data_IF_716872170243
#
_entry.id   IF_716872170243
#
_cell.length_a   1.000
_cell.length_b   1.000
_cell.length_c   1.000
_cell.angle_alpha   90.00
_cell.angle_beta   90.00
_cell.angle_gamma   90.00
#
_symmetry.space_group_name_H-M   'P 1'
#
loop_
_entity.id
_entity.type
_entity.pdbx_description
1 polymer ?
#
# COMPACT_ATOMS: atom_id res chain seq x y z
N UNK A 1 12.86 71.04 5.82
CA UNK A 1 13.17 71.58 4.58
C UNK A 1 13.49 70.01 3.95
N UNK A 2 12.61 70.10 3.02
CA UNK A 2 12.94 69.30 1.73
C UNK A 2 14.36 68.72 1.44
N UNK A 3 14.31 67.25 1.08
CA UNK A 3 13.52 65.89 0.51
C UNK A 3 14.51 64.86 -0.07
N UNK A 4 13.00 64.08 -0.01
CA UNK A 4 13.82 62.45 -0.34
C UNK A 4 14.61 62.92 -1.46
N UNK A 5 15.38 61.28 -1.30
CA UNK A 5 15.46 60.29 -2.61
C UNK A 5 15.45 58.92 -2.03
N UNK A 6 14.41 58.03 -2.63
CA UNK A 6 14.44 56.96 -2.63
C UNK A 6 15.26 55.77 -3.28
N UNK A 7 15.61 55.01 -3.00
CA UNK A 7 16.37 53.92 -3.31
C UNK A 7 15.82 52.54 -3.04
N UNK A 8 15.02 52.29 -4.03
CA UNK A 8 14.38 50.50 -4.25
C UNK A 8 15.35 50.02 -3.90
N UNK A 9 16.08 48.81 -3.35
CA UNK A 9 16.70 48.08 -3.66
C UNK A 9 15.91 46.61 -3.16
N UNK A 10 15.84 45.40 -3.91
CA UNK A 10 14.83 44.46 -3.30
C UNK A 10 15.96 43.76 -2.99
N UNK A 11 15.83 42.91 -2.19
CA UNK A 11 16.55 42.08 -0.72
C UNK A 11 15.84 42.07 0.05
N UNK A 12 14.41 41.29 -0.07
CA UNK A 12 13.82 40.37 0.79
C UNK A 12 14.22 38.97 0.49
N UNK A 13 14.82 38.23 2.06
CA UNK A 13 14.97 36.99 2.22
C UNK A 13 16.03 36.59 3.11
N UNK A 14 15.36 35.43 4.15
CA UNK A 14 15.75 34.85 5.12
C UNK A 14 15.51 35.19 6.62
N UNK A 15 14.69 35.16 7.07
CA UNK A 15 14.31 35.15 8.66
C UNK A 15 12.64 34.83 9.15
N UNK A 16 12.12 33.81 8.50
CA UNK A 16 11.27 33.12 9.11
C UNK A 16 10.56 31.68 8.28
N UNK A 17 11.50 30.22 8.13
CA UNK A 17 11.25 29.36 7.83
C UNK A 17 11.72 28.19 8.62
N UNK A 18 11.35 28.53 9.30
CA UNK A 18 11.82 27.01 10.32
C UNK A 18 11.06 26.32 11.29
N UNK A 19 9.55 26.67 11.78
CA UNK A 19 8.76 26.14 12.00
C UNK A 19 7.48 25.67 11.38
N UNK A 20 7.13 25.18 10.34
CA UNK A 20 5.99 24.62 9.62
C UNK A 20 6.11 23.40 9.03
N UNK A 21 7.33 22.48 9.00
CA UNK A 21 7.29 21.60 8.22
C UNK A 21 7.04 20.20 9.42
N UNK A 22 6.77 20.58 10.73
CA UNK A 22 6.22 18.80 11.49
C UNK A 22 5.07 19.11 11.68
N UNK A 23 4.08 20.23 11.29
CA UNK A 23 2.61 19.82 11.34
C UNK A 23 2.16 19.20 9.74
N UNK A 24 2.72 19.68 9.23
CA UNK A 24 2.36 18.67 8.10
C UNK A 24 2.72 17.48 7.65
N UNK A 25 3.86 16.75 8.28
CA UNK A 25 3.86 15.41 8.53
C UNK A 25 3.51 14.68 9.91
N UNK A 26 2.87 15.29 10.58
CA UNK A 26 2.01 14.91 11.67
C UNK A 26 0.18 14.97 11.32
N UNK A 27 -0.21 15.56 10.22
CA UNK A 27 -1.27 14.92 9.44
C UNK A 27 -1.11 14.17 8.62
N UNK A 28 0.34 13.70 7.98
CA UNK A 28 0.07 12.48 7.33
C UNK A 28 0.28 11.07 8.38
N UNK A 29 0.17 11.38 9.94
CA UNK A 29 0.01 10.35 10.75
C UNK A 29 -0.90 9.60 9.93
N UNK A 30 -0.38 8.04 9.45
CA UNK A 30 -1.13 6.86 8.57
C UNK A 30 -2.38 6.93 9.34
N UNK A 31 -3.60 7.75 8.63
CA UNK A 31 -4.53 7.13 8.53
C UNK A 31 -4.60 5.06 9.03
N UNK A 32 -4.74 4.75 10.76
CA UNK A 32 -4.62 4.00 10.88
C UNK A 32 -5.40 2.78 9.79
N UNK A 33 -5.30 2.12 9.24
CA UNK A 33 -5.86 0.96 8.61
C UNK A 33 -6.65 0.60 8.71
N UNK A 34 -6.83 0.81 10.53
CA UNK A 34 -8.47 0.05 11.11
C UNK A 34 -9.72 0.82 11.04
N UNK A 35 -9.29 2.19 10.88
CA UNK A 35 -9.91 3.44 11.11
C UNK A 35 -10.65 3.49 9.71
N UNK A 36 -10.31 2.91 8.51
CA UNK A 36 -10.72 3.08 7.34
C UNK A 36 -11.93 2.36 7.33
N UNK A 37 -13.15 2.52 6.91
CA UNK A 37 -14.53 2.48 6.64
C UNK A 37 -14.08 1.97 5.24
N UNK A 38 -14.80 0.24 5.24
CA UNK A 38 -14.07 -0.53 3.85
C UNK A 38 -15.80 -0.62 3.20
N UNK A 39 -15.50 -0.73 1.82
CA UNK A 39 -16.97 -0.74 1.05
C UNK A 39 -17.80 -2.13 1.78
N UNK A 40 -19.19 -1.96 1.59
CA UNK A 40 -20.15 -2.75 2.25
C UNK A 40 -20.40 -4.16 1.73
N UNK A 41 -19.68 -4.99 1.70
CA UNK A 41 -19.74 -6.23 1.40
C UNK A 41 -21.04 -6.88 1.14
N UNK A 42 -22.22 -6.37 2.04
CA UNK A 42 -23.29 -7.18 2.00
C UNK A 42 -24.19 -6.62 0.82
N UNK A 43 -23.53 -5.32 0.31
CA UNK A 43 -24.14 -5.02 -1.19
C UNK A 43 -23.83 -6.04 -2.41
N UNK A 44 -24.49 -5.75 -3.46
CA UNK A 44 -24.65 -6.49 -4.84
C UNK A 44 -22.95 -7.25 -4.63
N UNK A 45 -22.70 -8.33 -5.33
CA UNK A 45 -21.64 -9.69 -5.49
C UNK A 45 -20.99 -9.84 -4.18
N UNK A 46 -21.11 -9.36 -3.16
CA UNK A 46 -19.99 -10.32 -1.78
C UNK A 46 -20.58 -11.69 -1.80
N UNK A 47 -21.44 -12.52 -1.85
CA UNK A 47 -21.43 -13.77 -1.51
C UNK A 47 -20.50 -14.62 -3.00
N UNK A 48 -20.68 -13.99 -4.37
CA UNK A 48 -19.92 -14.77 -5.67
C UNK A 48 -18.70 -14.23 -5.48
N UNK A 49 -18.20 -13.14 -4.66
CA UNK A 49 -16.88 -12.73 -4.48
C UNK A 49 -16.43 -13.63 -3.54
N UNK A 50 -16.98 -14.00 -2.44
CA UNK A 50 -16.63 -15.30 -1.26
C UNK A 50 -16.58 -16.33 -2.24
N UNK A 51 -16.94 -16.77 -2.68
CA UNK A 51 -17.00 -18.12 -3.34
C UNK A 51 -15.81 -18.18 -4.55
N UNK A 52 -15.63 -17.06 -5.55
CA UNK A 52 -14.53 -16.57 -6.11
C UNK A 52 -13.17 -17.11 -5.06
N UNK A 53 -13.23 -16.28 -4.05
CA UNK A 53 -12.02 -16.81 -3.25
C UNK A 53 -11.79 -17.37 -2.35
N UNK A 54 -12.56 -18.07 -1.90
CA UNK A 54 -12.13 -19.73 -1.50
C UNK A 54 -12.06 -21.18 -2.78
N UNK A 55 -12.60 -20.55 -3.93
CA UNK A 55 -12.42 -21.19 -5.36
C UNK A 55 -11.39 -20.94 -6.27
N UNK A 56 -11.87 -20.40 -6.82
CA UNK A 56 -10.83 -19.83 -8.04
C UNK A 56 -9.52 -18.79 -7.68
N UNK A 57 -9.59 -18.42 -6.95
CA UNK A 57 -9.44 -16.76 -6.50
C UNK A 57 -8.81 -17.17 -5.23
N UNK A 58 -8.20 -18.52 -5.31
CA UNK A 58 -7.73 -18.92 -3.98
C UNK A 58 -6.30 -18.29 -3.65
N UNK A 59 -5.69 -18.05 -4.74
CA UNK A 59 -4.09 -17.80 -4.63
C UNK A 59 -4.37 -16.27 -4.07
N UNK A 60 -5.06 -15.83 -4.40
CA UNK A 60 -5.05 -14.17 -3.60
C UNK A 60 -5.22 -14.35 -2.44
N UNK A 61 -6.26 -15.10 -1.73
CA UNK A 61 -6.03 -15.64 -0.47
C UNK A 61 -4.83 -15.70 -0.08
N UNK A 62 -4.11 -16.67 -0.55
CA UNK A 62 -2.83 -17.06 -0.28
C UNK A 62 -1.68 -15.75 -0.24
N UNK A 63 -1.65 -14.97 -1.24
CA UNK A 63 -0.95 -13.74 -0.97
C UNK A 63 -1.44 -12.86 0.01
N UNK A 64 -2.58 -12.54 0.57
CA UNK A 64 -2.99 -11.74 1.56
C UNK A 64 -2.28 -12.48 3.15
N UNK A 65 -2.33 -13.83 2.73
CA UNK A 65 -1.59 -14.27 4.28
C UNK A 65 0.26 -14.40 3.89
N UNK A 66 0.51 -14.69 2.82
CA UNK A 66 2.24 -15.35 2.81
C UNK A 66 2.63 -13.47 2.79
N UNK A 67 2.22 -12.70 2.21
CA UNK A 67 3.10 -11.48 2.21
C UNK A 67 3.56 -10.58 3.75
N UNK A 68 2.50 -10.93 4.67
CA UNK A 68 2.13 -10.88 5.92
C UNK A 68 4.24 -11.36 6.58
N UNK A 69 4.62 -12.54 5.87
CA UNK A 69 5.79 -13.20 6.49
C UNK A 69 7.31 -12.84 5.52
N UNK A 70 6.83 -11.61 4.51
CA UNK A 70 8.08 -11.59 3.82
C UNK A 70 7.80 -9.87 4.85
N UNK A 71 7.60 -9.18 5.56
CA UNK A 71 7.04 -7.89 6.04
C UNK A 71 8.10 -8.02 7.23
N UNK A 72 8.30 -9.05 7.60
CA UNK A 72 9.17 -9.44 9.17
C UNK A 72 9.97 -8.49 9.05
N UNK A 73 10.04 -7.46 9.92
CA UNK A 73 10.94 -6.71 11.03
C UNK A 73 11.79 -5.77 10.78
N UNK A 74 11.87 -5.64 9.36
CA UNK A 74 13.44 -4.36 9.02
C UNK A 74 13.01 -2.98 8.25
N UNK A 75 13.46 -2.05 8.36
CA UNK A 75 13.65 -0.81 7.77
C UNK A 75 14.24 -0.50 6.54
N UNK A 76 15.20 -1.95 6.30
CA UNK A 76 16.17 -2.16 5.72
C UNK A 76 16.24 -3.83 5.26
N UNK A 77 15.50 -4.60 4.41
CA UNK A 77 15.82 -5.89 4.17
C UNK A 77 16.81 -6.54 3.97
N UNK A 78 17.41 -7.56 3.91
CA UNK A 78 18.22 -7.79 3.75
C UNK A 78 18.08 -8.55 2.51
N UNK A 79 18.83 -8.63 1.69
CA UNK A 79 19.34 -9.41 0.21
C UNK A 79 18.62 -10.94 0.08
N UNK A 80 18.76 -11.64 0.96
CA UNK A 80 18.35 -12.71 1.31
C UNK A 80 16.75 -12.72 1.98
N UNK A 81 16.55 -11.66 2.80
CA UNK A 81 15.23 -11.37 3.17
C UNK A 81 14.29 -11.21 1.45
N UNK A 82 15.07 -10.33 0.75
CA UNK A 82 14.13 -9.66 -0.59
C UNK A 82 13.93 -10.90 -1.33
N UNK A 83 15.12 -12.02 -1.98
CA UNK A 83 14.98 -13.60 -2.54
C UNK A 83 13.81 -13.76 -1.95
N UNK A 84 13.97 -14.22 -0.72
CA UNK A 84 12.69 -15.09 -0.31
C UNK A 84 11.21 -14.49 -0.65
N UNK A 85 11.28 -13.02 -0.51
CA UNK A 85 10.42 -12.66 -0.69
C UNK A 85 9.80 -12.83 -1.80
N UNK A 86 10.74 -12.93 -3.08
CA UNK A 86 10.37 -13.59 -4.46
C UNK A 86 10.25 -14.57 -4.53
N UNK A 87 10.49 -15.50 -4.23
CA UNK A 87 10.69 -16.52 -4.61
C UNK A 87 8.76 -17.35 -4.03
N UNK A 88 8.72 -16.34 -2.79
CA UNK A 88 7.20 -16.83 -2.17
C UNK A 88 6.49 -16.37 -2.90
N UNK A 89 6.52 -14.67 -3.84
CA UNK A 89 5.43 -14.23 -4.81
C UNK A 89 5.53 -15.64 -6.02
N UNK A 90 6.74 -16.20 -6.46
CA UNK A 90 6.56 -16.80 -7.26
C UNK A 90 6.07 -17.93 -7.13
N UNK A 91 6.39 -18.40 -5.91
CA UNK A 91 5.35 -19.63 -4.79
C UNK A 91 3.84 -19.35 -5.15
N UNK A 92 3.28 -18.32 -5.14
CA UNK A 92 1.90 -18.16 -4.71
C UNK A 92 1.38 -18.20 -6.39
N UNK A 93 2.02 -17.41 -7.54
CA UNK A 93 1.84 -17.53 -8.64
C UNK A 93 2.16 -16.84 -9.68
N UNK A 94 2.30 -16.71 -11.06
CA UNK A 94 3.14 -15.96 -11.86
C UNK A 94 2.29 -14.53 -12.24
N UNK A 95 2.94 -13.39 -12.01
CA UNK A 95 2.26 -11.95 -11.92
C UNK A 95 1.37 -11.41 -12.94
N UNK A 96 1.61 -12.38 -14.26
CA UNK A 96 0.19 -12.27 -14.87
C UNK A 96 -0.69 -13.51 -14.42
N UNK A 97 -0.88 -14.34 -13.85
CA UNK A 97 -1.90 -15.38 -13.08
C UNK A 97 -2.59 -14.65 -12.20
N UNK A 98 -1.54 -13.98 -10.90
CA UNK A 98 -2.27 -13.08 -10.13
C UNK A 98 -2.85 -11.96 -10.86
N UNK A 99 -2.64 -10.87 -11.88
CA UNK A 99 -3.05 -9.78 -12.14
C UNK A 99 -4.47 -10.60 -12.69
N UNK A 100 -4.61 -12.06 -13.44
CA UNK A 100 -5.67 -12.35 -14.61
C UNK A 100 -6.96 -12.82 -12.81
N UNK A 101 -6.15 -13.02 -11.92
CA UNK A 101 -7.21 -13.65 -10.92
C UNK A 101 -7.76 -12.52 -9.99
N UNK A 102 -7.10 -11.26 -9.63
CA UNK A 102 -7.15 -9.86 -9.06
C UNK A 102 -8.58 -9.57 -10.57
N UNK A 103 -8.46 -9.52 -11.60
CA UNK A 103 -9.78 -8.84 -12.80
C UNK A 103 -10.73 -9.95 -12.65
N UNK A 104 -10.59 -11.02 -12.04
CA UNK A 104 -11.86 -12.02 -12.21
C UNK A 104 -12.83 -11.83 -10.62
N UNK A 105 -12.40 -10.79 -10.19
CA UNK A 105 -12.85 -10.63 -8.42
C UNK A 105 -13.83 -10.16 -9.21
N UNK A 106 -15.61 -10.80 -8.56
CA UNK A 106 -16.75 -10.37 -9.16
C UNK A 106 -16.56 -8.69 -8.67
N UNK A 107 -16.66 -8.48 -7.29
CA UNK A 107 -17.00 -7.04 -6.71
C UNK A 107 -15.93 -5.93 -6.90
N UNK A 108 -15.90 -5.32 -7.14
CA UNK A 108 -15.37 -3.98 -7.84
C UNK A 108 -14.51 -3.40 -6.65
N UNK A 109 -15.23 -2.98 -5.41
CA UNK A 109 -14.24 -2.77 -4.34
C UNK A 109 -13.23 -3.22 -3.92
N UNK A 110 -13.47 -5.18 -3.58
CA UNK A 110 -12.72 -5.83 -3.21
C UNK A 110 -11.60 -5.77 -4.43
N UNK A 111 -11.74 -6.17 -5.25
CA UNK A 111 -11.23 -5.68 -6.97
C UNK A 111 -9.80 -5.25 -6.67
N UNK A 112 -10.24 -3.78 -6.26
CA UNK A 112 -9.03 -2.95 -6.54
C UNK A 112 -8.36 -2.65 -4.80
N UNK A 113 -9.12 -3.04 -3.91
CA UNK A 113 -8.26 -3.31 -3.03
C UNK A 113 -6.97 -4.26 -3.20
N UNK A 114 -7.04 -5.70 -4.00
CA UNK A 114 -6.44 -6.48 -4.46
C UNK A 114 -5.60 -5.95 -5.43
N UNK A 115 -6.28 -5.20 -6.30
CA UNK A 115 -5.28 -4.63 -7.10
C UNK A 115 -3.92 -3.71 -6.89
N UNK A 116 -4.07 -2.90 -5.57
CA UNK A 116 -3.60 -2.01 -5.13
C UNK A 116 -2.12 -2.86 -4.25
N UNK A 117 -2.89 -3.96 -3.45
CA UNK A 117 -1.88 -4.86 -2.58
C UNK A 117 -1.07 -5.17 -3.47
N UNK A 118 -1.96 -6.20 -4.46
CA UNK A 118 -0.70 -6.83 -5.77
C UNK A 118 0.07 -5.98 -6.36
N UNK A 119 -0.11 -4.67 -6.87
CA UNK A 119 1.08 -3.60 -7.04
C UNK A 119 1.78 -3.24 -6.32
N UNK A 120 1.33 -3.29 -5.19
CA UNK A 120 2.74 -2.40 -3.90
C UNK A 120 3.29 -3.95 -3.47
N UNK A 121 2.83 -5.25 -3.82
CA UNK A 121 3.75 -6.41 -3.56
C UNK A 121 4.90 -6.68 -4.49
N UNK A 122 4.55 -6.06 -5.66
CA UNK A 122 5.56 -6.32 -6.84
C UNK A 122 6.75 -5.01 -6.94
N UNK A 123 6.06 -3.97 -6.33
CA UNK A 123 6.89 -2.63 -6.22
C UNK A 123 7.92 -2.82 -5.22
N UNK A 124 6.88 -3.33 -3.97
CA UNK A 124 8.08 -3.65 -2.88
C UNK A 124 9.31 -4.46 -3.03
N UNK A 125 8.75 -6.17 -3.74
CA UNK A 125 10.18 -6.80 -4.31
C UNK A 125 10.80 -6.62 -5.21
N UNK A 126 10.59 -5.94 -6.06
CA UNK A 126 11.53 -4.96 -7.20
C UNK A 126 12.53 -3.99 -6.57
N UNK A 127 11.82 -3.44 -5.77
CA UNK A 127 13.00 -2.04 -5.08
C UNK A 127 13.78 -2.71 -4.08
N UNK A 128 13.39 -3.90 -3.68
CA UNK A 128 13.85 -4.74 -2.49
C UNK A 128 15.11 -5.24 -3.05
N UNK A 129 15.02 -5.91 -4.19
CA UNK A 129 16.01 -6.32 -4.99
C UNK A 129 16.88 -5.28 -5.67
N UNK A 130 16.77 -4.23 -5.75
CA UNK A 130 17.42 -3.42 -6.06
C UNK A 130 18.04 -2.73 -5.15
N UNK A 131 18.08 -3.27 -4.02
CA UNK A 131 18.44 -2.15 -3.14
C UNK A 131 17.99 -0.66 -2.68
N UNK A 132 17.06 -0.43 -3.10
CA UNK A 132 16.28 0.55 -3.65
C UNK A 132 15.28 0.87 -2.02
N UNK A 133 15.26 2.26 -1.53
CA UNK A 133 13.81 2.31 -0.52
C UNK A 133 12.65 1.55 -1.21
N UNK A 134 11.72 0.93 -0.47
CA UNK A 134 10.56 0.02 -0.15
C UNK A 134 9.86 0.95 0.81
N UNK A 135 8.51 1.31 0.24
CA UNK A 135 7.83 1.95 1.56
C UNK A 135 7.10 0.24 1.91
N UNK A 136 7.47 -0.22 2.72
CA UNK A 136 6.81 -1.36 3.71
C UNK A 136 5.85 -1.25 4.19
N UNK A 137 5.85 0.40 5.22
CA UNK A 137 4.44 0.46 5.82
C UNK A 137 3.15 0.60 4.68
N UNK A 138 3.09 1.27 3.08
CA UNK A 138 2.70 1.23 2.51
C UNK A 138 2.26 -0.22 1.96
N UNK A 139 2.86 -0.83 2.44
CA UNK A 139 2.34 -2.36 1.81
C UNK A 139 2.06 -2.90 2.60
N UNK A 140 2.04 -2.98 3.96
CA UNK A 140 1.59 -3.25 5.24
C UNK A 140 -0.14 -2.66 5.45
N UNK A 141 -0.30 -1.37 5.16
CA UNK A 141 -1.64 -0.77 5.06
C UNK A 141 -2.14 -1.28 3.77
N UNK A 142 -1.70 -1.56 2.70
CA UNK A 142 -2.53 -2.49 1.74
C UNK A 142 -3.22 -3.65 2.36
N UNK A 143 -2.18 -4.66 2.95
CA UNK A 143 -2.42 -5.81 3.22
C UNK A 143 -3.64 -6.04 4.55
N UNK A 144 -3.23 -4.85 5.10
CA UNK A 144 -4.35 -4.54 6.16
C UNK A 144 -5.81 -4.60 5.76
N UNK A 145 -6.03 -3.98 4.81
CA UNK A 145 -7.00 -3.18 4.36
C UNK A 145 -8.02 -4.97 3.04
N UNK A 146 -7.30 -5.27 2.65
CA UNK A 146 -7.26 -6.29 2.18
C UNK A 146 -7.56 -7.65 3.06
N UNK A 147 -6.83 -8.26 4.23
CA UNK A 147 -7.29 -9.11 5.20
C UNK A 147 -9.14 -8.83 5.98
N UNK A 148 -8.85 -7.43 5.98
CA UNK A 148 -10.32 -6.72 7.03
C UNK A 148 -11.32 -7.04 6.02
N UNK A 149 -11.30 -7.29 4.60
CA UNK A 149 -11.89 -7.47 3.39
C UNK A 149 -12.79 -8.55 3.23
N UNK A 150 -11.41 -9.58 3.67
CA UNK A 150 -11.44 -11.17 3.63
C UNK A 150 -12.18 -11.76 4.71
N UNK A 151 -11.91 -10.91 6.14
CA UNK A 151 -12.92 -11.15 7.62
C UNK A 151 -14.32 -10.78 7.29
N UNK A 152 -14.59 -9.90 6.51
CA UNK A 152 -15.76 -9.04 6.09
C UNK A 152 -16.82 -9.71 5.28
N UNK A 153 -16.20 -10.69 4.10
CA UNK A 153 -16.27 -11.71 3.44
C UNK A 153 -16.66 -13.01 3.76
N UNK A 154 -16.16 -13.27 5.13
CA UNK A 154 -15.70 -14.47 6.05
C UNK A 154 -15.01 -15.52 5.41
N UNK A 155 -14.47 -15.24 4.34
CA UNK A 155 -12.94 -15.80 3.48
C UNK A 155 -11.99 -16.55 4.08
N UNK A 156 -11.74 -17.91 4.73
CA UNK A 156 -10.81 -18.56 5.50
C UNK A 156 -10.19 -19.37 5.03
#
# INVERSE_FOLDING_TARGET
MVAAVAVLAVGAGIAAIVVTRSAARERAAQTDPRQIELPDVSAEGGSETKDYLEGEGTALVELARDVELLLGTTESPTDEACQDAAEQLDGIGAPASLQQAVEAVPDEATRDLFQTYLGRSFDYVARCLAGEPSDADELVHAGTLVRRQLEQLEVR
#
